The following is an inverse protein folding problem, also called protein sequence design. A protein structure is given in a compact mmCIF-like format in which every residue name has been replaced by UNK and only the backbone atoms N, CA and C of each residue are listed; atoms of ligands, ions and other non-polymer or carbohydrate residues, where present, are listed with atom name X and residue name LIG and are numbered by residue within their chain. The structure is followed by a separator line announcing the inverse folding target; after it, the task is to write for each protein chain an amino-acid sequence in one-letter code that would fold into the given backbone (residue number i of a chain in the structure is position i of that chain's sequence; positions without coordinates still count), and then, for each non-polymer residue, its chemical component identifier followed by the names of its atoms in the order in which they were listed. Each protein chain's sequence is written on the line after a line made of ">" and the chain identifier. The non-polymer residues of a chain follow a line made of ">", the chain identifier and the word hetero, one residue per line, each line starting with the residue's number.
data_IF_788161509116
#
_entry.id   IF_788161509116
#
_cell.length_a   1.000
_cell.length_b   1.000
_cell.length_c   1.000
_cell.angle_alpha   90.00
_cell.angle_beta   90.00
_cell.angle_gamma   90.00
#
_symmetry.space_group_name_H-M   'P 1'
#
loop_
_entity.id
_entity.type
_entity.pdbx_description
1 polymer ?
#
# COMPACT_ATOMS: atom_id res chain seq x y z
N UNK A 1 27.63 -35.46 15.52
CA UNK A 1 27.49 -34.08 15.94
C UNK A 1 27.60 -33.02 14.83
N UNK A 2 26.61 -32.67 14.29
CA UNK A 2 26.61 -31.61 13.46
C UNK A 2 26.81 -30.23 13.78
N UNK A 3 27.93 -29.63 12.85
CA UNK A 3 28.34 -28.58 13.12
C UNK A 3 27.15 -27.32 12.95
N UNK A 4 27.05 -26.82 14.03
CA UNK A 4 26.52 -25.38 13.83
C UNK A 4 26.56 -24.65 13.47
N UNK A 5 26.11 -24.31 11.63
CA UNK A 5 26.94 -22.94 10.95
C UNK A 5 26.87 -21.58 12.25
N UNK A 6 28.24 -21.30 12.32
CA UNK A 6 28.27 -19.98 13.52
C UNK A 6 28.13 -18.92 12.28
N UNK A 7 26.60 -18.33 13.02
CA UNK A 7 26.29 -17.08 12.03
C UNK A 7 27.14 -15.87 12.07
N UNK A 8 27.40 -15.43 11.42
CA UNK A 8 28.50 -14.04 10.92
C UNK A 8 28.42 -13.26 12.50
N UNK A 9 29.09 -12.56 13.11
CA UNK A 9 28.53 -11.62 14.18
C UNK A 9 27.81 -10.42 13.87
N UNK A 10 28.31 -10.00 12.56
CA UNK A 10 27.28 -8.95 12.04
C UNK A 10 25.65 -9.43 11.56
N UNK A 11 25.40 -10.49 11.73
CA UNK A 11 23.99 -11.09 11.10
C UNK A 11 23.58 -11.48 12.62
N UNK A 12 24.15 -11.62 13.64
CA UNK A 12 23.57 -12.26 15.72
C UNK A 12 23.49 -10.71 15.75
N UNK A 13 23.98 -9.83 15.31
CA UNK A 13 23.95 -8.05 15.86
C UNK A 13 22.53 -7.64 15.17
N UNK A 14 22.62 -7.91 14.07
CA UNK A 14 20.93 -7.36 13.06
C UNK A 14 20.08 -8.66 13.76
N UNK A 15 20.10 -9.66 14.25
CA UNK A 15 18.65 -10.76 14.61
C UNK A 15 18.33 -10.09 16.16
N UNK A 16 19.35 -9.43 17.03
CA UNK A 16 19.30 -9.26 18.28
C UNK A 16 18.41 -7.56 18.40
N UNK A 17 18.56 -7.17 17.10
CA UNK A 17 17.44 -5.94 17.10
C UNK A 17 16.16 -6.25 17.03
N UNK A 18 15.22 -5.41 17.76
CA UNK A 18 13.84 -5.45 17.52
C UNK A 18 13.26 -4.85 16.06
N UNK A 19 12.53 -5.15 15.64
CA UNK A 19 12.36 -4.58 14.32
C UNK A 19 11.93 -2.62 14.18
N UNK A 20 11.70 -1.89 15.12
CA UNK A 20 11.84 -0.75 14.89
C UNK A 20 13.85 -0.28 14.96
N UNK A 21 14.09 -1.12 15.66
CA UNK A 21 15.42 -0.96 15.65
C UNK A 21 15.71 -1.14 14.52
N UNK A 22 15.96 -2.44 13.90
CA UNK A 22 16.48 -2.60 12.47
C UNK A 22 15.99 -1.87 11.30
N UNK A 23 14.63 -1.23 11.45
CA UNK A 23 13.74 -0.44 11.04
C UNK A 23 14.66 0.76 10.83
N UNK A 24 14.95 1.31 11.70
CA UNK A 24 15.90 2.17 11.89
C UNK A 24 17.05 2.27 11.56
N UNK A 25 17.86 1.29 11.46
CA UNK A 25 19.08 1.30 11.23
C UNK A 25 19.22 0.99 9.67
N UNK A 26 18.19 0.23 9.19
CA UNK A 26 17.97 0.47 7.77
C UNK A 26 17.78 1.94 7.27
N UNK A 27 16.20 2.49 7.55
CA UNK A 27 16.60 4.25 7.04
C UNK A 27 18.29 4.34 7.11
N UNK A 28 19.01 4.57 7.95
CA UNK A 28 19.87 5.48 8.15
C UNK A 28 21.11 4.54 7.13
N UNK A 29 20.81 3.25 7.16
CA UNK A 29 22.00 2.66 5.92
C UNK A 29 21.58 3.26 4.45
N UNK A 30 20.48 3.17 4.18
CA UNK A 30 20.25 3.32 3.34
C UNK A 30 20.24 5.08 2.88
N UNK A 31 20.25 6.11 3.84
CA UNK A 31 20.79 7.55 3.26
C UNK A 31 22.18 7.38 3.49
N UNK A 32 22.94 6.68 4.23
CA UNK A 32 24.39 6.65 4.04
C UNK A 32 25.04 5.99 2.54
N UNK A 33 24.09 5.58 1.96
CA UNK A 33 24.62 4.80 0.61
C UNK A 33 24.25 5.48 -0.55
N UNK A 34 23.13 6.29 -0.09
CA UNK A 34 22.16 7.66 -1.31
C UNK A 34 23.56 8.43 -1.10
N UNK A 35 24.37 9.32 -0.29
CA UNK A 35 25.55 10.05 -0.03
C UNK A 35 26.40 9.67 -0.69
N UNK A 36 26.77 8.51 -0.44
CA UNK A 36 27.94 7.95 -0.84
C UNK A 36 27.83 7.67 -2.38
N UNK A 37 27.00 7.50 -3.12
CA UNK A 37 26.69 7.00 -3.98
C UNK A 37 26.95 8.42 -5.29
N UNK A 38 25.83 9.71 -4.53
CA UNK A 38 26.28 11.22 -5.37
C UNK A 38 27.81 11.29 -4.70
N UNK A 39 28.59 11.60 -3.77
CA UNK A 39 29.53 11.26 -4.00
C UNK A 39 30.23 10.83 -4.85
N UNK A 40 30.43 9.72 -5.01
CA UNK A 40 31.26 8.67 -6.32
C UNK A 40 30.84 9.35 -7.75
N UNK A 41 29.24 9.83 -7.91
CA UNK A 41 29.07 10.65 -8.73
C UNK A 41 29.82 11.80 -9.19
N UNK A 42 29.98 12.59 -8.25
CA UNK A 42 30.37 14.00 -8.12
C UNK A 42 31.75 14.03 -8.88
N UNK A 43 32.66 12.94 -7.79
CA UNK A 43 33.86 13.07 -7.96
C UNK A 43 34.01 12.13 -9.66
N UNK A 44 33.54 11.49 -10.13
CA UNK A 44 33.40 11.12 -11.38
C UNK A 44 33.31 11.89 -12.72
N UNK A 45 32.65 12.87 -12.19
CA UNK A 45 32.48 14.61 -12.93
C UNK A 45 33.70 15.38 -12.72
N UNK A 46 34.67 15.00 -12.31
CA UNK A 46 35.85 15.83 -11.62
C UNK A 46 35.55 17.24 -10.34
N UNK A 47 34.08 16.52 -9.68
CA UNK A 47 33.61 17.47 -8.51
C UNK A 47 34.55 17.04 -7.33
N UNK A 48 35.77 17.10 -7.28
CA UNK A 48 35.85 16.19 -6.29
C UNK A 48 35.79 17.20 -5.07
N UNK A 49 35.41 16.59 -3.38
CA UNK A 49 35.65 17.40 -2.54
C UNK A 49 36.27 16.82 -1.31
N UNK A 50 37.41 16.86 -0.86
CA UNK A 50 38.08 16.16 0.48
C UNK A 50 37.49 16.10 1.78
N UNK A 51 36.99 16.58 1.75
CA UNK A 51 35.79 16.62 3.49
C UNK A 51 36.04 14.69 3.42
N UNK A 52 36.31 14.54 5.04
CA UNK A 52 36.20 13.29 5.35
C UNK A 52 35.23 12.63 5.54
N UNK A 53 35.19 11.13 4.81
CA UNK A 53 33.80 10.33 5.11
C UNK A 53 33.19 10.72 6.92
N UNK A 54 33.96 10.79 7.63
CA UNK A 54 33.15 11.09 8.66
C UNK A 54 31.67 11.87 9.29
N UNK A 55 32.42 13.42 7.76
CA UNK A 55 31.97 14.13 7.97
C UNK A 55 30.40 14.19 7.38
N UNK A 56 30.55 14.15 6.30
CA UNK A 56 29.82 14.18 5.35
C UNK A 56 28.47 12.92 5.32
N UNK A 57 28.76 12.02 6.01
CA UNK A 57 28.31 10.60 6.08
C UNK A 57 26.75 11.14 7.50
N UNK A 58 27.36 12.22 8.33
CA UNK A 58 26.49 12.07 8.87
C UNK A 58 24.80 12.39 8.83
N UNK A 59 23.77 11.93 9.34
CA UNK A 59 22.57 12.04 8.90
C UNK A 59 21.55 12.89 9.87
N UNK A 60 21.30 13.86 9.19
CA UNK A 60 20.31 14.57 10.09
C UNK A 60 19.21 13.83 10.92
N UNK A 61 19.02 13.72 12.04
CA UNK A 61 17.87 13.07 13.22
C UNK A 61 16.62 14.10 13.61
N UNK A 62 16.87 15.40 14.14
CA UNK A 62 16.42 15.74 15.00
C UNK A 62 16.86 17.21 14.96
N UNK A 63 16.05 17.89 15.23
CA UNK A 63 16.24 19.46 15.37
C UNK A 63 15.88 19.74 17.14
N UNK A 64 16.34 20.75 17.16
CA UNK A 64 16.10 21.38 18.88
C UNK A 64 16.02 22.99 18.69
N UNK A 65 14.77 23.90 18.59
CA UNK A 65 14.00 23.42 19.13
C UNK A 65 12.97 22.25 18.10
N UNK A 66 11.78 21.37 18.81
CA UNK A 66 10.86 20.24 17.69
C UNK A 66 10.41 20.50 16.98
N UNK A 67 10.21 22.34 16.89
CA UNK A 67 8.79 23.00 15.98
C UNK A 67 9.00 22.45 14.70
N UNK A 68 8.12 21.29 14.57
CA UNK A 68 8.36 21.31 12.64
C UNK A 68 7.41 22.24 11.79
N UNK A 69 7.16 22.82 12.32
CA UNK A 69 6.20 24.53 11.80
C UNK A 69 7.75 25.13 11.42
N UNK A 70 8.32 25.15 12.30
CA UNK A 70 9.55 26.14 12.38
C UNK A 70 10.85 26.14 11.67
N UNK A 71 11.38 24.36 11.80
CA UNK A 71 12.47 24.09 11.27
C UNK A 71 12.17 22.75 10.34
N UNK A 72 11.03 22.50 10.12
CA UNK A 72 10.81 21.24 9.12
C UNK A 72 10.66 20.02 9.93
N UNK A 73 10.77 19.08 8.70
CA UNK A 73 11.13 17.79 9.18
C UNK A 73 12.69 16.79 8.63
N UNK A 74 13.22 15.94 9.16
CA UNK A 74 14.46 15.60 8.36
C UNK A 74 14.16 14.51 7.38
N UNK A 75 15.02 14.29 6.45
CA UNK A 75 15.00 13.21 5.27
C UNK A 75 15.14 11.85 6.17
N UNK A 76 15.50 11.97 7.50
CA UNK A 76 15.58 10.29 8.32
C UNK A 76 14.45 10.71 8.99
N UNK A 77 13.43 11.47 9.57
CA UNK A 77 12.17 11.83 10.08
C UNK A 77 11.16 11.09 9.03
N UNK A 78 10.89 11.72 7.89
CA UNK A 78 10.59 11.81 6.61
C UNK A 78 10.48 10.02 6.29
N UNK A 79 11.87 9.49 6.27
CA UNK A 79 11.57 8.11 6.03
C UNK A 79 11.05 7.43 7.43
N UNK A 80 11.14 7.48 8.32
CA UNK A 80 10.93 7.18 10.03
C UNK A 80 9.35 6.97 9.66
N UNK A 81 8.79 8.19 8.81
CA UNK A 81 7.34 8.37 9.06
C UNK A 81 6.67 7.36 7.71
N UNK A 82 6.89 7.09 7.02
CA UNK A 82 6.64 6.24 5.75
C UNK A 82 6.76 4.78 6.10
N UNK A 83 7.41 4.56 7.39
CA UNK A 83 6.85 2.98 8.10
C UNK A 83 6.48 3.15 9.22
N UNK A 84 5.35 3.91 9.59
CA UNK A 84 4.55 4.36 10.80
C UNK A 84 5.40 4.64 11.95
N UNK A 85 6.54 5.17 11.71
CA UNK A 85 7.77 5.05 12.86
C UNK A 85 7.88 6.58 13.90
N UNK A 86 6.92 7.39 13.36
CA UNK A 86 6.56 8.95 13.43
C UNK A 86 6.81 9.54 14.88
N UNK A 87 6.00 8.16 15.86
CA UNK A 87 5.86 7.89 17.28
C UNK A 87 7.07 8.27 18.28
N UNK A 88 6.62 8.89 19.44
CA UNK A 88 7.87 8.97 20.82
C UNK A 88 8.07 7.72 20.51
N UNK A 89 9.20 7.94 20.77
CA UNK A 89 10.78 6.76 21.02
C UNK A 89 11.62 6.88 20.05
N UNK A 90 11.56 7.28 19.06
CA UNK A 90 12.77 7.51 17.95
C UNK A 90 14.11 7.99 18.67
N UNK A 91 14.29 9.03 19.79
CA UNK A 91 15.30 9.52 20.80
C UNK A 91 15.76 8.09 21.55
N UNK A 92 14.84 7.11 22.41
CA UNK A 92 15.01 5.98 22.91
C UNK A 92 15.64 4.64 21.73
N UNK A 93 15.40 4.76 20.43
CA UNK A 93 15.60 4.02 19.77
C UNK A 93 17.02 4.23 19.02
N UNK A 94 17.18 5.54 18.62
CA UNK A 94 18.66 6.15 18.76
C UNK A 94 19.38 5.69 19.61
N UNK A 95 19.03 6.11 20.95
CA UNK A 95 19.87 5.52 22.40
C UNK A 95 20.30 4.25 21.66
N UNK A 96 19.35 3.15 21.95
CA UNK A 96 19.54 2.14 21.91
C UNK A 96 20.60 1.42 20.91
N UNK A 97 20.66 1.78 19.51
CA UNK A 97 21.11 1.81 18.65
C UNK A 97 22.79 2.08 18.99
N UNK A 98 23.07 3.53 19.38
CA UNK A 98 24.21 3.76 20.21
C UNK A 98 24.76 3.22 20.85
N UNK A 99 24.25 2.57 22.18
CA UNK A 99 24.61 1.76 23.11
C UNK A 99 24.93 0.12 22.65
N UNK A 100 24.77 0.08 21.44
CA UNK A 100 25.28 -1.57 20.88
C UNK A 100 26.13 -1.27 19.79
N UNK A 101 26.60 0.36 19.82
CA UNK A 101 28.21 0.59 19.13
C UNK A 101 27.51 0.55 17.49
N UNK A 102 26.72 0.61 17.23
CA UNK A 102 26.04 0.33 15.58
C UNK A 102 25.85 1.47 15.24
N UNK A 103 25.40 2.77 15.87
CA UNK A 103 25.46 4.54 15.41
C UNK A 103 26.56 5.20 16.27
N UNK A 104 26.86 6.34 15.74
CA UNK A 104 27.49 7.24 16.38
C UNK A 104 26.07 8.64 16.54
N UNK A 105 26.49 8.95 18.00
CA UNK A 105 25.12 10.32 17.79
C UNK A 105 26.54 11.50 17.98
N UNK A 106 25.98 12.51 17.54
CA UNK A 106 27.07 14.44 17.10
C UNK A 106 25.52 15.33 17.26
N UNK A 107 25.90 16.21 17.56
CA UNK A 107 25.37 17.52 17.65
C UNK A 107 26.01 18.56 16.40
N UNK A 108 24.92 19.20 15.95
CA UNK A 108 25.88 20.52 15.16
C UNK A 108 24.78 21.88 15.40
N UNK A 109 25.62 22.47 15.62
CA UNK A 109 24.99 24.02 15.77
C UNK A 109 24.00 24.31 13.93
N UNK A 110 23.06 25.27 14.88
CA UNK A 110 22.11 25.92 13.32
C UNK A 110 22.02 26.91 14.01
N UNK A 111 21.28 28.10 12.78
CA UNK A 111 20.70 29.67 12.72
C UNK A 111 19.62 29.58 14.07
N UNK A 112 18.89 28.51 14.00
CA UNK A 112 17.55 28.40 14.91
C UNK A 112 17.61 27.43 16.21
N UNK A 113 19.11 26.95 16.61
CA UNK A 113 19.07 25.98 17.08
C UNK A 113 20.09 25.07 16.96
N UNK A 114 19.84 23.48 17.76
CA UNK A 114 20.79 22.38 17.43
C UNK A 114 20.22 21.14 16.59
N UNK A 115 20.90 20.52 15.40
CA UNK A 115 20.80 19.37 15.13
C UNK A 115 21.24 18.37 15.36
N UNK A 116 20.65 17.53 16.20
CA UNK A 116 21.36 15.96 16.19
C UNK A 116 21.37 15.69 15.15
N UNK A 117 22.54 14.42 14.96
CA UNK A 117 23.14 13.87 13.96
C UNK A 117 23.25 12.39 13.86
N UNK A 118 23.22 11.61 13.50
CA UNK A 118 23.73 10.14 13.29
C UNK A 118 24.71 9.38 12.54
N UNK A 119 25.79 8.78 12.52
CA UNK A 119 26.54 8.21 11.69
C UNK A 119 26.85 6.45 11.92
N UNK A 120 26.54 6.12 10.68
CA UNK A 120 26.67 4.44 10.89
C UNK A 120 28.43 4.36 11.43
N UNK A 121 28.66 3.07 12.82
CA UNK A 121 29.76 3.06 12.72
C UNK A 121 29.98 1.80 11.82
N UNK A 122 31.09 1.44 11.68
CA UNK A 122 31.74 -0.32 10.34
C UNK A 122 30.89 -1.33 11.01
N UNK A 123 30.23 -1.22 12.78
CA UNK A 123 29.69 -2.66 13.02
C UNK A 123 28.34 -2.22 12.60
N UNK A 124 27.88 -1.25 12.45
CA UNK A 124 26.63 -0.85 12.14
C UNK A 124 25.99 -1.22 10.83
N UNK A 125 27.31 -0.62 9.97
CA UNK A 125 27.08 -0.92 8.27
C UNK A 125 27.18 -2.26 7.87
N UNK A 126 28.44 -2.67 8.76
CA UNK A 126 28.00 -4.93 8.66
C UNK A 126 26.72 -5.16 8.85
N UNK A 127 26.07 -4.92 9.91
CA UNK A 127 24.63 -5.32 10.79
C UNK A 127 23.49 -5.07 9.62
N UNK A 128 23.75 -3.71 9.31
CA UNK A 128 22.48 -3.24 8.34
C UNK A 128 22.60 -3.79 6.86
N UNK A 129 24.20 -4.10 6.53
CA UNK A 129 24.26 -4.59 5.51
C UNK A 129 23.82 -6.23 5.59
N UNK A 130 24.10 -7.12 6.77
CA UNK A 130 24.00 -8.26 6.57
C UNK A 130 22.78 -8.44 6.98
N UNK A 131 21.62 -7.91 7.13
CA UNK A 131 20.36 -7.82 7.67
C UNK A 131 19.15 -7.21 6.51
N UNK A 132 19.93 -6.06 6.00
CA UNK A 132 19.01 -6.01 4.22
C UNK A 132 19.41 -6.66 3.19
N UNK A 133 20.61 -7.41 3.17
CA UNK A 133 20.82 -8.77 2.22
C UNK A 133 20.34 -9.88 2.70
N UNK A 134 19.44 -10.13 4.07
CA UNK A 134 18.20 -10.97 3.82
C UNK A 134 17.13 -10.62 3.81
N UNK A 135 16.72 -9.49 3.93
CA UNK A 135 15.25 -8.66 3.85
C UNK A 135 15.34 -8.63 2.49
N UNK A 136 15.92 -8.40 1.79
CA UNK A 136 16.69 -8.31 -0.26
C UNK A 136 17.03 -10.18 -0.21
N UNK A 137 16.32 -10.96 -0.28
CA UNK A 137 17.17 -12.32 -0.59
C UNK A 137 17.88 -11.73 -2.24
N UNK A 138 19.53 -11.86 -2.15
CA UNK A 138 19.88 -11.12 -2.81
C UNK A 138 19.94 -10.98 -4.04
N UNK A 139 19.40 -9.80 -4.85
CA UNK A 139 18.80 -9.71 -5.97
C UNK A 139 19.61 -10.50 -6.74
N UNK A 140 19.20 -12.08 -7.28
CA UNK A 140 19.66 -12.62 -8.44
C UNK A 140 20.13 -11.65 -9.02
N UNK A 141 21.75 -11.86 -9.68
CA UNK A 141 21.99 -10.70 -10.46
C UNK A 141 21.40 -11.31 -12.15
N UNK A 142 20.21 -10.86 -12.17
CA UNK A 142 19.22 -11.35 -13.17
C UNK A 142 20.07 -9.92 -14.10
N UNK A 143 20.28 -10.74 -15.50
CA UNK A 143 21.02 -9.89 -16.54
C UNK A 143 20.81 -8.89 -16.67
N UNK A 144 19.31 -8.28 -16.79
CA UNK A 144 18.51 -7.05 -17.06
C UNK A 144 17.77 -6.10 -16.09
N UNK A 145 18.43 -4.85 -15.82
CA UNK A 145 17.64 -3.68 -15.17
C UNK A 145 15.97 -4.32 -15.18
N UNK A 146 15.07 -3.73 -14.10
CA UNK A 146 13.62 -3.39 -14.20
C UNK A 146 13.39 -2.99 -15.72
N UNK A 147 14.13 -1.93 -15.73
CA UNK A 147 13.10 -1.16 -17.15
C UNK A 147 13.61 -2.24 -18.62
N UNK A 148 14.77 -2.75 -18.71
CA UNK A 148 15.39 -3.90 -19.56
C UNK A 148 14.24 -4.98 -19.58
N UNK A 149 13.96 -4.91 -18.59
CA UNK A 149 13.28 -6.69 -18.91
C UNK A 149 11.51 -6.03 -18.68
N UNK A 150 11.13 -5.14 -18.50
CA UNK A 150 9.64 -4.33 -18.65
C UNK A 150 9.79 -4.19 -20.39
N UNK A 151 10.50 -3.67 -20.82
CA UNK A 151 10.63 -3.48 -22.37
C UNK A 151 10.69 -4.76 -23.50
N UNK A 152 11.19 -5.63 -22.68
CA UNK A 152 11.88 -7.02 -23.09
C UNK A 152 10.32 -7.84 -23.39
N UNK A 153 9.49 -7.80 -22.12
CA UNK A 153 8.28 -8.20 -21.95
C UNK A 153 7.43 -7.79 -22.86
N UNK A 154 7.21 -6.21 -23.28
CA UNK A 154 6.53 -5.27 -23.77
C UNK A 154 6.49 -5.97 -25.28
N UNK A 155 8.09 -6.50 -25.69
CA UNK A 155 8.14 -6.33 -26.95
C UNK A 155 7.93 -8.18 -27.56
N UNK A 156 8.03 -9.34 -26.05
CA UNK A 156 7.44 -10.67 -26.16
C UNK A 156 5.89 -9.97 -26.54
N UNK A 157 5.25 -9.39 -25.80
CA UNK A 157 3.25 -9.06 -26.09
C UNK A 157 3.22 -8.53 -27.40
N UNK A 158 4.02 -7.57 -28.02
CA UNK A 158 3.97 -7.26 -29.40
C UNK A 158 4.40 -8.59 -30.49
N UNK A 159 5.64 -8.68 -30.36
CA UNK A 159 5.42 -10.63 -31.09
C UNK A 159 4.32 -11.33 -30.87
N UNK A 160 4.00 -11.42 -29.79
CA UNK A 160 3.05 -12.54 -30.33
C UNK A 160 1.11 -11.67 -30.87
N UNK A 161 1.45 -10.43 -30.62
CA UNK A 161 0.55 -9.91 -31.72
C UNK A 161 1.17 -9.46 -33.49
N UNK A 162 1.82 -10.17 -33.36
CA UNK A 162 2.90 -10.21 -34.83
C UNK A 162 2.80 -8.51 -35.22
N UNK A 163 2.85 -7.80 -34.33
CA UNK A 163 2.70 -6.31 -34.70
C UNK A 163 4.53 -5.56 -33.86
N UNK A 164 5.16 -4.65 -34.31
CA UNK A 164 6.23 -4.18 -33.89
C UNK A 164 6.07 -2.90 -32.52
N UNK A 165 7.25 -3.14 -31.66
CA UNK A 165 6.66 -2.12 -30.08
C UNK A 165 7.12 -1.12 -30.66
N UNK A 166 6.24 0.38 -30.52
CA UNK A 166 6.92 1.64 -30.65
C UNK A 166 7.07 2.20 -29.57
N UNK A 167 8.16 2.50 -29.05
CA UNK A 167 8.58 3.51 -28.16
C UNK A 167 9.46 4.30 -28.27
N UNK A 168 9.31 5.34 -27.04
CA UNK A 168 10.37 7.24 -28.27
C UNK A 168 12.05 6.13 -27.84
N UNK A 169 12.72 7.05 -28.68
CA UNK A 169 14.02 6.58 -28.38
C UNK A 169 14.70 6.59 -27.12
N UNK A 170 15.58 5.29 -26.67
CA UNK A 170 16.02 5.34 -25.06
C UNK A 170 17.56 4.36 -25.59
N UNK A 171 18.84 5.21 -25.87
CA UNK A 171 19.87 4.49 -25.88
C UNK A 171 20.37 4.08 -24.66
N UNK A 172 19.71 4.14 -23.18
CA UNK A 172 20.21 3.05 -22.65
C UNK A 172 19.83 1.42 -22.88
N UNK A 173 18.52 1.61 -23.12
CA UNK A 173 17.83 0.50 -23.34
C UNK A 173 18.22 -0.51 -25.05
N UNK A 174 18.04 0.43 -25.81
CA UNK A 174 18.87 -0.01 -27.03
C UNK A 174 20.63 -0.61 -26.64
N UNK A 175 21.49 0.13 -26.41
CA UNK A 175 22.43 -0.65 -25.86
C UNK A 175 22.13 -1.79 -24.64
N UNK A 176 21.35 -1.81 -23.72
CA UNK A 176 21.10 -2.95 -23.43
C UNK A 176 20.65 -4.13 -23.64
N UNK A 177 20.04 -3.78 -24.72
CA UNK A 177 18.82 -5.14 -25.47
C UNK A 177 19.79 -5.55 -26.99
N UNK A 178 20.18 -4.19 -27.58
CA UNK A 178 20.62 -4.66 -28.83
C UNK A 178 22.40 -4.62 -29.14
N UNK A 179 22.96 -3.58 -28.23
CA UNK A 179 24.08 -3.52 -28.78
C UNK A 179 25.25 -4.26 -27.81
N UNK A 180 24.81 -4.79 -26.39
CA UNK A 180 25.54 -5.45 -25.63
C UNK A 180 25.13 -6.64 -25.67
N UNK A 181 24.42 -7.45 -26.11
CA UNK A 181 24.47 -8.61 -26.65
C UNK A 181 24.37 -8.88 -27.69
N UNK A 182 25.31 -10.46 -28.36
CA UNK A 182 25.71 -10.94 -29.40
C UNK A 182 25.24 -12.27 -28.93
N UNK A 183 24.43 -13.05 -29.57
CA UNK A 183 23.45 -11.84 -30.80
C UNK A 183 22.42 -11.44 -29.86
N UNK A 184 22.27 -9.75 -30.38
CA UNK A 184 20.96 -9.04 -30.07
C UNK A 184 19.74 -10.00 -29.72
N UNK A 185 18.70 -8.89 -28.40
CA UNK A 185 17.71 -9.69 -28.05
C UNK A 185 16.88 -9.10 -28.76
N UNK A 186 16.61 -7.69 -29.00
CA UNK A 186 15.80 -7.02 -29.80
C UNK A 186 16.59 -6.70 -31.02
N UNK A 187 15.74 -5.77 -31.91
CA UNK A 187 16.29 -5.25 -33.45
C UNK A 187 14.80 -4.60 -33.81
N UNK A 188 15.70 -3.18 -34.53
CA UNK A 188 15.16 -2.21 -34.81
C UNK A 188 14.47 -2.68 -36.27
N UNK A 189 13.31 -1.97 -36.20
CA UNK A 189 12.54 -2.28 -38.06
C UNK A 189 11.77 -1.28 -38.25
N UNK A 190 11.28 -1.15 -39.77
CA UNK A 190 10.73 0.02 -40.20
C UNK A 190 9.73 0.76 -39.32
N UNK A 191 9.16 0.03 -38.54
CA UNK A 191 8.10 0.77 -38.01
C UNK A 191 8.15 0.33 -36.40
N UNK A 192 9.39 0.40 -36.43
CA UNK A 192 9.79 0.29 -34.61
C UNK A 192 10.66 -1.06 -34.17
N UNK A 193 10.43 -1.74 -33.14
CA UNK A 193 11.37 -2.47 -32.51
C UNK A 193 10.60 -3.88 -32.47
N UNK A 194 11.61 -4.98 -32.98
CA UNK A 194 11.04 -6.58 -33.12
C UNK A 194 11.91 -7.56 -32.20
N UNK A 195 11.39 -8.13 -30.97
CA UNK A 195 12.14 -9.49 -30.32
C UNK A 195 12.47 -10.59 -31.10
N UNK A 196 14.21 -10.66 -31.00
CA UNK A 196 14.58 -11.58 -32.02
C UNK A 196 14.49 -13.00 -31.58
N UNK A 197 14.95 -13.74 -32.01
CA UNK A 197 14.86 -15.55 -31.93
C UNK A 197 15.86 -15.49 -30.47
N UNK A 198 17.18 -14.75 -30.43
CA UNK A 198 17.83 -14.90 -28.98
C UNK A 198 17.19 -14.46 -28.05
N UNK A 199 16.37 -13.23 -28.56
CA UNK A 199 15.53 -12.74 -27.22
C UNK A 199 14.57 -13.42 -26.70
N UNK A 200 13.37 -13.81 -27.63
CA UNK A 200 12.72 -14.98 -27.23
C UNK A 200 12.96 -16.30 -26.27
N UNK A 201 14.25 -16.75 -26.60
CA UNK A 201 15.17 -17.70 -25.94
C UNK A 201 15.40 -16.96 -24.34
N UNK A 202 16.24 -15.82 -24.55
CA UNK A 202 16.28 -15.13 -23.03
C UNK A 202 15.61 -15.10 -22.08
N UNK A 203 14.25 -14.60 -23.24
CA UNK A 203 12.84 -14.30 -22.52
C UNK A 203 12.25 -15.36 -21.80
N UNK A 204 12.38 -16.61 -22.36
CA UNK A 204 11.98 -18.10 -21.80
C UNK A 204 12.70 -18.69 -20.39
N UNK A 205 13.72 -18.92 -20.71
CA UNK A 205 14.88 -19.21 -20.29
C UNK A 205 15.13 -18.38 -19.08
N UNK A 206 14.87 -16.72 -19.00
CA UNK A 206 14.98 -16.10 -17.53
C UNK A 206 13.33 -15.59 -17.39
N UNK A 207 12.51 -15.79 -17.22
CA UNK A 207 11.42 -15.46 -17.03
C UNK A 207 11.05 -15.71 -15.40
N UNK A 208 11.44 -16.60 -14.83
CA UNK A 208 11.50 -17.08 -13.74
C UNK A 208 12.04 -16.30 -13.00
N UNK A 209 13.41 -16.38 -12.83
CA UNK A 209 14.41 -15.16 -12.54
C UNK A 209 14.00 -13.72 -12.10
N UNK A 210 13.74 -13.35 -13.66
CA UNK A 210 13.27 -11.78 -13.65
C UNK A 210 11.83 -11.14 -13.07
N UNK A 211 10.99 -12.23 -13.28
CA UNK A 211 9.52 -12.31 -12.65
C UNK A 211 10.09 -12.11 -11.20
N UNK A 212 10.75 -13.06 -10.37
CA UNK A 212 10.89 -13.09 -9.15
C UNK A 212 11.56 -11.49 -8.33
N UNK A 213 12.29 -11.32 -9.47
CA UNK A 213 13.41 -10.19 -9.14
C UNK A 213 12.54 -8.95 -9.30
N UNK A 214 11.50 -8.63 -9.96
CA UNK A 214 10.70 -7.71 -10.61
C UNK A 214 9.13 -7.94 -10.53
N UNK A 215 8.85 -8.73 -9.67
CA UNK A 215 7.34 -8.82 -9.59
C UNK A 215 6.06 -7.83 -9.80
N UNK A 216 6.45 -6.51 -9.77
CA UNK A 216 5.73 -5.39 -10.21
C UNK A 216 5.71 -5.34 -12.01
N UNK A 217 6.79 -5.64 -12.68
CA UNK A 217 6.45 -5.95 -14.30
C UNK A 217 5.57 -6.74 -14.45
N UNK A 218 4.49 -6.87 -15.43
CA UNK A 218 3.37 -7.65 -16.10
C UNK A 218 4.66 -8.54 -16.83
N UNK A 219 5.17 -9.22 -16.94
CA UNK A 219 5.54 -10.11 -17.83
C UNK A 219 4.81 -11.69 -18.21
N UNK A 220 4.77 -11.33 -19.51
CA UNK A 220 3.44 -12.69 -19.80
C UNK A 220 4.40 -14.13 -19.77
N UNK A 221 3.74 -15.51 -18.86
CA UNK A 221 3.98 -16.37 -19.11
C UNK A 221 4.70 -16.98 -20.54
N UNK A 222 5.56 -17.28 -20.67
CA UNK A 222 6.27 -17.76 -22.38
C UNK A 222 5.63 -19.12 -22.74
N UNK A 223 4.62 -19.52 -21.97
CA UNK A 223 4.07 -21.46 -22.77
C UNK A 223 2.76 -20.44 -22.73
N UNK A 224 2.11 -19.74 -22.59
CA UNK A 224 0.86 -18.26 -23.04
C UNK A 224 0.14 -18.63 -21.52
N UNK A 225 -1.17 -18.18 -21.36
CA UNK A 225 -2.21 -17.76 -20.27
C UNK A 225 -2.07 -18.60 -19.53
N UNK A 226 -2.26 -20.18 -20.18
CA UNK A 226 -3.04 -21.20 -19.13
C UNK A 226 -1.65 -22.10 -18.55
N UNK A 227 -0.70 -21.30 -18.34
CA UNK A 227 0.86 -21.56 -17.79
C UNK A 227 0.82 -20.42 -16.94
N UNK A 228 0.32 -19.47 -16.88
CA UNK A 228 0.42 -18.37 -15.77
C UNK A 228 -0.06 -18.62 -14.26
N UNK A 229 0.72 -18.90 -13.42
CA UNK A 229 0.49 -19.38 -11.78
C UNK A 229 -0.32 -18.49 -11.71
N UNK A 230 -1.14 -17.07 -12.26
CA UNK A 230 -2.60 -16.39 -11.49
C UNK A 230 -3.48 -16.13 -12.80
N UNK A 231 -4.48 -17.20 -12.48
CA UNK A 231 -5.64 -16.70 -13.95
C UNK A 231 -5.72 -15.28 -13.85
N UNK A 232 -5.68 -14.41 -14.65
CA UNK A 232 -6.41 -13.31 -14.78
C UNK A 232 -8.11 -13.21 -14.55
N UNK A 233 -8.81 -14.17 -14.23
CA UNK A 233 -10.57 -14.90 -14.06
C UNK A 233 -10.42 -13.93 -12.18
N UNK A 234 -9.43 -14.58 -11.67
CA UNK A 234 -9.36 -14.71 -10.16
C UNK A 234 -9.73 -12.77 -10.13
N UNK A 235 -8.57 -11.98 -10.83
CA UNK A 235 -8.80 -10.39 -10.46
C UNK A 235 -9.91 -10.13 -11.19
N UNK A 236 -10.44 -10.20 -12.06
CA UNK A 236 -11.87 -10.39 -12.83
C UNK A 236 -12.86 -10.54 -11.66
N UNK A 237 -12.81 -11.48 -10.82
CA UNK A 237 -13.56 -12.22 -9.84
C UNK A 237 -14.03 -11.01 -8.87
N UNK A 238 -12.68 -10.64 -7.93
CA UNK A 238 -12.34 -9.79 -7.05
C UNK A 238 -12.43 -8.30 -7.77
N UNK A 239 -12.84 -7.83 -8.83
CA UNK A 239 -13.34 -6.62 -9.54
C UNK A 239 -14.78 -6.48 -9.76
N UNK A 240 -15.34 -7.69 -9.69
CA UNK A 240 -17.40 -8.27 -9.91
C UNK A 240 -17.10 -8.00 -8.22
N UNK A 241 -16.61 -8.43 -7.49
CA UNK A 241 -17.05 -7.94 -5.80
C UNK A 241 -16.85 -6.68 -5.21
N UNK A 242 -15.72 -6.23 -5.73
CA UNK A 242 -15.49 -4.47 -5.54
C UNK A 242 -16.64 -3.55 -6.59
N UNK A 243 -17.05 -3.84 -7.40
CA UNK A 243 -18.06 -2.89 -8.09
C UNK A 243 -19.35 -3.05 -7.10
N UNK A 244 -19.79 -4.65 -7.38
CA UNK A 244 -21.09 -4.76 -6.86
C UNK A 244 -20.98 -3.86 -5.12
N UNK A 245 -20.20 -4.05 -4.19
CA UNK A 245 -20.04 -3.25 -2.90
C UNK A 245 -20.14 -1.78 -3.10
N UNK A 246 -19.44 -1.12 -4.07
CA UNK A 246 -19.20 0.47 -4.49
C UNK A 246 -20.74 0.58 -5.21
N UNK A 247 -21.37 0.04 -5.79
CA UNK A 247 -22.82 0.39 -6.82
C UNK A 247 -23.87 0.52 -5.17
N UNK A 248 -23.71 -0.60 -4.22
CA UNK A 248 -24.22 -0.83 -2.90
C UNK A 248 -23.91 0.50 -2.19
N UNK A 249 -23.08 0.46 -1.94
CA UNK A 249 -22.59 2.08 -0.91
C UNK A 249 -23.37 2.98 -1.32
N UNK A 250 -23.08 3.53 -3.08
CA UNK A 250 -23.65 4.48 -3.73
C UNK A 250 -24.93 4.72 -3.57
N UNK A 251 -25.48 3.58 -3.51
CA UNK A 251 -27.11 3.38 -3.53
C UNK A 251 -27.78 4.05 -2.44
N UNK A 252 -26.80 3.51 -1.07
CA UNK A 252 -27.15 3.87 0.42
C UNK A 252 -26.85 5.24 0.81
N UNK A 253 -25.77 6.21 -0.17
CA UNK A 253 -25.35 6.97 0.00
C UNK A 253 -26.66 8.34 -0.51
N UNK A 254 -27.36 7.72 -1.72
CA UNK A 254 -28.29 8.41 -2.68
C UNK A 254 -29.31 8.58 -1.43
N UNK A 255 -29.79 6.88 -1.07
CA UNK A 255 -31.14 6.79 -0.18
C UNK A 255 -30.91 7.37 0.88
N UNK A 256 -30.01 7.78 1.86
CA UNK A 256 -29.77 8.40 2.49
C UNK A 256 -29.78 10.00 2.76
N UNK A 257 -29.70 10.69 1.66
CA UNK A 257 -29.50 11.88 1.33
C UNK A 257 -31.20 12.14 1.00
N UNK A 258 -31.82 11.06 0.35
CA UNK A 258 -33.77 11.45 -0.14
C UNK A 258 -33.81 11.10 1.73
N UNK A 259 -33.66 10.38 2.84
CA UNK A 259 -33.94 10.29 4.36
C UNK A 259 -33.97 11.25 4.39
N UNK A 260 -32.59 12.09 4.31
CA UNK A 260 -32.37 13.28 5.30
C UNK A 260 -33.04 14.90 4.91
N UNK A 261 -33.47 14.46 3.28
CA UNK A 261 -34.46 15.37 2.72
C UNK A 261 -35.59 15.36 3.32
N UNK A 262 -36.38 14.16 2.85
CA UNK A 262 -37.73 14.27 3.62
C UNK A 262 -37.60 14.51 5.20
N UNK A 263 -36.92 13.94 5.74
CA UNK A 263 -37.17 14.17 7.50
C UNK A 263 -37.19 15.89 7.55
N UNK A 264 -36.09 16.91 6.91
CA UNK A 264 -36.05 17.98 6.79
C UNK A 264 -37.68 18.87 6.58
N UNK A 265 -38.07 18.51 5.90
CA UNK A 265 -39.37 18.67 4.76
C UNK A 265 -40.42 18.08 5.75
N UNK A 266 -40.59 16.95 6.63
CA UNK A 266 -41.63 16.44 7.47
C UNK A 266 -41.21 17.22 8.82
N UNK A 267 -40.20 18.07 9.13
CA UNK A 267 -39.94 19.04 10.11
C UNK A 267 -40.36 20.44 10.05
N UNK A 268 -40.10 21.19 8.78
CA UNK A 268 -40.51 22.14 8.72
C UNK A 268 -40.96 22.78 8.94
N UNK A 269 -40.70 24.01 9.88
CA UNK A 269 -42.28 24.77 10.38
C UNK A 269 -43.05 25.71 9.60
N UNK A 270 -44.43 25.47 9.93
CA UNK A 270 -45.14 26.34 8.70
C UNK A 270 -44.96 27.87 8.53
N UNK A 271 -45.16 27.92 7.25
CA UNK A 271 -44.52 29.61 6.49
C UNK A 271 -45.24 30.43 7.68
N UNK A 272 -44.75 31.41 8.34
CA UNK A 272 -45.75 32.48 8.98
C UNK A 272 -46.70 32.97 7.73
N UNK A 273 -47.85 33.54 8.27
CA UNK A 273 -49.49 33.30 7.21
C UNK A 273 -48.67 35.26 7.53
N UNK A 274 -49.03 35.91 6.16
CA UNK A 274 -49.20 37.62 6.21
C UNK A 274 -50.20 38.09 7.00
N UNK A 275 -50.34 39.04 7.77
CA UNK A 275 -51.52 39.77 8.58
C UNK A 275 -52.37 40.33 7.48
N UNK A 276 -52.34 39.94 6.71
CA UNK A 276 -52.98 41.04 5.43
C UNK A 276 -53.88 39.51 5.14
N UNK A 277 -53.65 38.51 5.17
CA UNK A 277 -54.68 37.92 4.42
C UNK A 277 -56.10 36.82 5.52
N UNK A 278 -56.79 37.06 4.50
CA UNK A 278 -58.14 36.59 5.15
C UNK A 278 -58.15 35.02 6.33
N UNK A 279 -58.90 35.22 7.20
CA UNK A 279 -58.87 33.36 7.79
C UNK A 279 -58.64 32.27 7.18
N UNK A 280 -59.90 32.69 6.29
CA UNK A 280 -59.89 31.42 5.70
C UNK A 280 -58.72 30.93 4.77
N UNK A 281 -57.83 31.46 4.03
CA UNK A 281 -57.14 31.45 3.31
C UNK A 281 -55.69 31.18 4.06
N UNK A 282 -55.57 31.34 5.62
CA UNK A 282 -55.11 30.85 6.17
C UNK A 282 -54.99 29.22 6.94
N UNK A 283 -56.39 29.20 6.92
CA UNK A 283 -56.79 27.89 7.14
C UNK A 283 -56.43 26.85 6.21
N UNK A 284 -56.78 27.64 4.80
CA UNK A 284 -56.58 26.58 3.54
C UNK A 284 -55.16 26.32 3.56
N UNK A 285 -53.65 27.35 4.02
CA UNK A 285 -52.47 27.29 3.90
C UNK A 285 -51.97 26.28 4.83
N UNK A 286 -52.78 26.39 6.08
CA UNK A 286 -52.41 25.72 7.23
C UNK A 286 -52.27 23.97 6.93
N UNK A 287 -53.33 23.64 6.20
CA UNK A 287 -53.93 22.64 5.49
C UNK A 287 -53.13 21.33 4.26
N UNK A 288 -52.37 22.66 3.16
CA UNK A 288 -51.41 22.37 2.42
C UNK A 288 -50.08 21.86 3.07
N UNK A 289 -50.23 22.81 4.22
CA UNK A 289 -48.57 22.65 4.79
C UNK A 289 -49.23 21.60 5.54
N UNK A 290 -49.73 20.91 6.08
CA UNK A 290 -49.94 19.99 7.15
C UNK A 290 -49.80 18.79 6.45
N UNK A 291 -50.57 18.70 4.82
CA UNK A 291 -50.26 17.44 3.52
C UNK A 291 -49.00 17.69 3.21
N UNK A 292 -48.42 18.52 3.28
CA UNK A 292 -46.74 18.19 2.61
C UNK A 292 -45.91 17.50 4.13
N UNK A 293 -46.20 17.51 5.08
CA UNK A 293 -45.74 17.47 6.09
C UNK A 293 -45.99 15.88 6.08
N UNK A 294 -46.93 15.59 5.94
CA UNK A 294 -47.43 14.26 5.58
C UNK A 294 -47.24 13.43 5.07
N UNK A 295 -46.73 14.36 3.29
CA UNK A 295 -45.89 13.55 2.44
C UNK A 295 -44.43 13.37 2.85
N UNK A 296 -43.63 14.44 3.43
CA UNK A 296 -42.78 14.46 3.71
C UNK A 296 -42.76 13.20 5.26
N UNK A 297 -43.54 13.17 5.53
CA UNK A 297 -42.96 11.88 7.08
C UNK A 297 -42.97 10.35 6.45
N UNK A 298 -44.37 10.82 5.18
CA UNK A 298 -44.06 9.28 4.38
C UNK A 298 -42.91 8.79 3.39
N UNK A 299 -42.55 9.77 2.69
CA UNK A 299 -41.24 9.36 2.08
C UNK A 299 -39.92 9.48 3.34
N UNK A 300 -39.83 10.10 3.98
CA UNK A 300 -39.10 9.91 5.14
C UNK A 300 -38.99 8.08 5.58
N UNK A 301 -40.13 7.42 5.98
CA UNK A 301 -40.39 6.84 6.39
C UNK A 301 -39.92 5.12 5.30
N UNK A 302 -39.97 5.83 3.99
CA UNK A 302 -39.93 4.74 3.17
C UNK A 302 -38.23 4.71 2.85
N UNK A 303 -37.69 5.89 2.89
CA UNK A 303 -36.26 5.83 2.42
C UNK A 303 -35.57 5.82 3.42
N UNK A 304 -36.04 5.41 5.08
CA UNK A 304 -35.64 4.95 5.93
C UNK A 304 -34.88 3.32 5.85
N UNK A 305 -36.15 3.07 5.41
CA UNK A 305 -36.57 1.48 5.16
C UNK A 305 -35.55 0.85 3.85
N UNK A 306 -35.33 1.76 3.23
CA UNK A 306 -34.02 1.40 2.35
C UNK A 306 -33.07 1.86 2.39
N UNK A 307 -32.56 2.68 3.29
CA UNK A 307 -31.20 2.89 3.94
C UNK A 307 -30.84 1.63 4.83
N UNK A 308 -31.89 1.27 5.22
CA UNK A 308 -31.63 -0.07 6.54
C UNK A 308 -31.04 -1.08 5.58
N UNK A 309 -32.39 -1.58 4.72
CA UNK A 309 -32.25 -2.87 3.54
C UNK A 309 -30.64 -2.27 2.64
N UNK A 310 -30.67 -1.52 2.40
CA UNK A 310 -29.20 -0.91 1.58
C UNK A 310 -27.91 -1.22 2.17
N UNK A 311 -28.32 -0.98 3.61
CA UNK A 311 -26.80 -1.11 4.40
C UNK A 311 -26.65 -2.37 4.59
N UNK A 312 -27.47 -3.09 4.78
CA UNK A 312 -27.60 -4.93 5.17
C UNK A 312 -27.16 -5.47 4.03
N UNK A 313 -27.50 -4.87 2.77
CA UNK A 313 -27.04 -5.62 1.30
C UNK A 313 -25.12 -4.87 1.28
N UNK A 314 -25.33 -3.90 1.47
CA UNK A 314 -23.80 -3.74 1.25
C UNK A 314 -22.48 -4.04 2.23
N UNK A 315 -22.83 -4.11 3.45
CA UNK A 315 -22.11 -5.21 4.77
C UNK A 315 -22.45 -6.66 4.15
N UNK A 316 -23.23 -7.20 3.55
CA UNK A 316 -22.87 -8.56 3.00
C UNK A 316 -22.10 -8.87 2.20
N UNK A 317 -22.53 -7.60 1.20
CA UNK A 317 -21.37 -7.13 -0.15
C UNK A 317 -19.81 -7.48 0.59
N UNK A 318 -19.55 -6.18 1.48
CA UNK A 318 -18.23 -6.00 1.66
C UNK A 318 -17.76 -7.29 2.62
N UNK A 319 -18.28 -7.97 3.28
CA UNK A 319 -18.00 -9.50 3.86
C UNK A 319 -17.51 -10.20 2.73
N UNK A 320 -18.30 -10.48 1.53
CA UNK A 320 -18.32 -11.48 0.52
C UNK A 320 -16.79 -11.46 -0.39
N UNK A 321 -17.28 -9.67 -0.21
CA UNK A 321 -15.66 -9.62 -1.25
C UNK A 321 -14.32 -9.56 -0.01
N UNK A 322 -14.52 -9.61 0.90
CA UNK A 322 -13.21 -9.52 1.90
C UNK A 322 -12.81 -11.12 2.13
N UNK A 323 -14.30 -11.93 2.06
CA UNK A 323 -13.90 -13.52 1.80
C UNK A 323 -13.24 -13.93 0.58
N UNK A 324 -13.59 -13.36 -0.34
CA UNK A 324 -13.11 -13.60 -1.91
C UNK A 324 -11.43 -13.00 -2.15
N UNK A 325 -11.11 -11.87 -1.30
CA UNK A 325 -9.75 -11.91 -1.22
C UNK A 325 -8.86 -11.80 -0.65
N UNK A 326 -9.96 -12.88 0.87
CA UNK A 326 -8.72 -13.50 1.80
C UNK A 326 -8.21 -14.72 1.54
N UNK A 327 -9.34 -15.74 0.56
CA UNK A 327 -9.21 -16.80 -0.02
C UNK A 327 -8.12 -16.79 -1.09
N UNK A 328 -8.08 -15.91 -1.78
CA UNK A 328 -7.15 -15.10 -2.93
C UNK A 328 -5.40 -15.14 -2.61
N UNK A 329 -5.58 -14.07 -1.22
CA UNK A 329 -4.40 -13.98 -0.79
C UNK A 329 -3.84 -15.64 0.17
N UNK A 330 -4.92 -16.55 0.45
CA UNK A 330 -4.29 -17.20 0.53
C UNK A 330 -3.96 -18.40 -0.38
N UNK A 331 -4.44 -18.34 -1.14
CA UNK A 331 -4.23 -19.48 -2.36
C UNK A 331 -2.31 -18.47 -2.93
N UNK A 332 -2.09 -17.57 -3.40
CA UNK A 332 -1.09 -16.58 -3.06
C UNK A 332 0.33 -17.40 -2.42
N UNK A 333 -0.05 -17.61 -0.96
CA UNK A 333 0.56 -17.94 -0.03
C UNK A 333 1.01 -19.49 -0.29
N UNK A 334 -0.11 -20.24 -0.32
CA UNK A 334 0.35 -21.71 -0.27
C UNK A 334 0.53 -22.26 -1.77
N UNK A 335 0.67 -21.47 -2.72
CA UNK A 335 0.69 -22.15 -4.38
C UNK A 335 -0.36 -22.79 -4.66
N UNK A 336 -1.48 -22.70 -4.01
CA UNK A 336 -2.66 -23.31 -4.36
C UNK A 336 -3.41 -22.56 -5.67
N UNK A 337 -4.21 -22.97 -6.54
CA UNK A 337 -5.23 -22.19 -7.22
C UNK A 337 -5.97 -21.24 -7.07
N UNK A 338 -6.27 -19.86 -6.74
CA UNK A 338 -6.58 -18.89 -6.53
C UNK A 338 -8.70 -18.87 -7.19
N UNK A 339 -8.99 -19.55 -8.30
CA UNK A 339 -9.94 -19.98 -8.42
C UNK A 339 -10.55 -20.86 -7.80
N UNK A 340 -10.03 -22.15 -6.97
CA UNK A 340 -10.57 -22.42 -5.80
C UNK A 340 -11.43 -21.98 -4.24
N UNK A 341 -12.95 -22.56 -4.92
CA UNK A 341 -13.96 -21.23 -3.75
C UNK A 341 -14.16 -19.95 -4.06
N UNK A 342 -13.86 -19.02 -5.19
CA UNK A 342 -13.57 -18.31 -5.68
C UNK A 342 -15.00 -18.40 -6.51
N UNK A 343 -16.39 -17.65 -6.10
CA UNK A 343 -17.26 -17.36 -6.63
C UNK A 343 -17.85 -15.86 -7.09
N UNK A 344 -18.45 -15.68 -8.03
CA UNK A 344 -19.47 -14.91 -8.74
C UNK A 344 -19.70 -14.43 -7.41
N UNK A 345 -20.30 -12.84 -7.26
CA UNK A 345 -21.56 -12.17 -6.37
C UNK A 345 -22.41 -12.42 -6.76
N UNK A 346 -22.99 -12.95 -5.57
CA UNK A 346 -24.66 -13.89 -5.66
C UNK A 346 -25.29 -12.88 -4.42
N UNK A 347 -26.80 -12.57 -5.01
CA UNK A 347 -27.64 -11.77 -4.65
C UNK A 347 -28.38 -12.69 -3.35
N UNK A 348 -28.35 -13.85 -3.59
CA UNK A 348 -29.20 -15.15 -2.99
C UNK A 348 -29.01 -14.73 -1.13
N UNK A 349 -30.38 -14.97 -0.50
CA UNK A 349 -30.41 -14.63 0.93
C UNK A 349 -29.94 -16.06 1.83
N UNK A 350 -29.73 -16.94 0.96
CA UNK A 350 -29.39 -18.40 1.33
C UNK A 350 -27.67 -18.81 1.94
N UNK A 351 -27.51 -17.48 1.90
CA UNK A 351 -25.82 -17.79 2.07
C UNK A 351 -25.05 -18.11 3.23
N UNK A 352 -24.66 -19.37 4.25
CA UNK A 352 -24.14 -19.23 5.38
C UNK A 352 -22.93 -18.63 5.61
N UNK A 353 -22.90 -16.93 6.36
CA UNK A 353 -22.22 -16.61 6.12
C UNK A 353 -20.45 -16.76 6.27
N UNK A 354 -19.69 -16.39 5.14
CA UNK A 354 -18.46 -17.53 4.90
C UNK A 354 -17.61 -16.42 6.25
N UNK A 355 -16.83 -17.74 7.33
CA UNK A 355 -15.83 -17.66 7.86
C UNK A 355 -14.86 -16.87 7.70
N UNK A 356 -14.40 -15.43 8.01
CA UNK A 356 -13.88 -14.68 7.73
C UNK A 356 -11.92 -15.24 8.80
N UNK A 357 -11.81 -16.32 8.01
CA UNK A 357 -10.31 -17.15 8.56
C UNK A 357 -9.07 -16.38 8.11
N UNK A 358 -8.33 -16.06 8.79
CA UNK A 358 -7.33 -15.22 8.34
C UNK A 358 -6.10 -16.44 8.40
N UNK A 359 -5.74 -17.16 7.22
CA UNK A 359 -5.23 -18.67 7.23
C UNK A 359 -3.19 -18.51 6.54
N UNK A 360 -2.48 -18.70 7.54
CA UNK A 360 -1.24 -18.45 6.62
C UNK A 360 -0.54 -17.04 7.06
N UNK A 361 1.00 -16.68 7.23
CA UNK A 361 1.27 -15.61 6.90
C UNK A 361 2.27 -15.46 5.52
N UNK A 362 2.13 -14.42 4.87
CA UNK A 362 3.60 -14.49 4.07
C UNK A 362 5.11 -14.36 4.03
N UNK A 363 5.21 -14.18 5.21
CA UNK A 363 6.60 -14.30 5.79
C UNK A 363 7.10 -12.57 5.65
N UNK A 364 6.70 -12.00 4.98
CA UNK A 364 6.61 -10.46 4.76
C UNK A 364 6.26 -9.78 6.03
N UNK A 365 6.46 -9.45 6.80
CA UNK A 365 6.06 -8.84 8.34
C UNK A 365 5.39 -7.84 8.13
N UNK A 366 5.31 -6.42 6.96
CA UNK A 366 4.85 -5.29 7.08
C UNK A 366 3.63 -5.48 6.16
N UNK A 367 3.49 -6.32 5.71
CA UNK A 367 2.03 -6.80 5.05
C UNK A 367 1.14 -7.65 5.82
N UNK A 368 1.89 -8.90 6.73
CA UNK A 368 1.27 -9.55 8.10
C UNK A 368 0.62 -8.79 9.26
N UNK A 369 1.50 -8.05 9.14
CA UNK A 369 1.07 -6.76 10.50
C UNK A 369 0.13 -5.91 10.02
N UNK A 370 -0.13 -5.79 9.03
CA UNK A 370 -0.91 -4.47 8.51
C UNK A 370 -2.41 -5.45 8.16
N UNK A 371 -2.34 -6.98 7.25
CA UNK A 371 -2.97 -7.57 7.57
C UNK A 371 -4.15 -7.96 8.72
N UNK A 372 -2.87 -8.75 9.49
CA UNK A 372 -3.40 -8.42 11.09
C UNK A 372 -4.57 -7.63 11.68
N UNK A 373 -3.84 -6.65 11.31
CA UNK A 373 -4.37 -5.22 12.34
C UNK A 373 -5.83 -4.99 11.50
N UNK A 374 -5.98 -4.86 10.23
CA UNK A 374 -7.04 -5.23 9.13
C UNK A 374 -8.11 -5.66 9.37
N UNK A 375 -7.64 -7.04 9.49
CA UNK A 375 -8.58 -8.04 9.74
C UNK A 375 -9.43 -8.51 11.01
N UNK A 376 -8.36 -8.07 12.36
CA UNK A 376 -9.12 -7.47 13.58
C UNK A 376 -9.84 -6.27 13.67
N UNK A 377 -9.53 -5.64 13.07
CA UNK A 377 -10.81 -4.76 12.82
C UNK A 377 -12.27 -5.10 12.08
N UNK A 378 -11.90 -5.67 11.03
CA UNK A 378 -12.83 -6.23 10.29
C UNK A 378 -14.16 -7.63 10.87
N UNK A 379 -13.38 -8.20 11.85
CA UNK A 379 -14.13 -9.03 12.46
C UNK A 379 -14.88 -7.97 14.33
N UNK A 380 -14.34 -7.28 14.25
CA UNK A 380 -15.22 -6.47 15.45
C UNK A 380 -14.07 -6.85 16.88
N UNK A 381 -12.78 -7.40 16.37
CA UNK A 381 -11.85 -7.87 17.59
C UNK A 381 -10.67 -7.08 17.58
N UNK A 382 -10.91 -5.68 17.84
CA UNK A 382 -9.51 -5.29 17.54
C UNK A 382 -8.06 -5.54 18.42
N UNK A 383 -7.06 -5.53 18.27
CA UNK A 383 -5.79 -5.21 18.72
C UNK A 383 -5.70 -4.46 19.75
N UNK A 384 -6.24 -5.59 21.22
CA UNK A 384 -5.69 -4.38 22.44
C UNK A 384 -4.11 -3.77 21.88
N UNK A 385 -4.30 -2.56 22.33
CA UNK A 385 -3.18 -1.46 22.05
C UNK A 385 -1.88 -1.78 23.57
N UNK A 386 -0.88 -2.68 22.91
CA UNK A 386 0.17 -2.71 24.54
C UNK A 386 0.65 -1.47 24.28
N UNK A 387 0.53 -0.63 25.75
CA UNK A 387 0.69 0.75 26.28
C UNK A 387 0.17 1.51 26.20
N UNK A 388 0.45 2.37 27.50
CA UNK A 388 -0.42 3.49 28.03
C UNK A 388 -1.04 4.71 26.88
N UNK A 389 -1.94 4.83 27.06
CA UNK A 389 -2.92 5.64 26.00
C UNK A 389 -2.01 6.90 25.84
N UNK A 390 -1.73 7.81 25.06
CA UNK A 390 -0.87 8.93 24.49
C UNK A 390 -1.40 9.60 25.31
N UNK A 391 -1.54 10.73 25.91
CA UNK A 391 -1.69 11.87 26.95
C UNK A 391 -2.13 12.76 25.89
N UNK A 392 -3.15 13.12 25.17
CA UNK A 392 -3.56 13.84 24.19
C UNK A 392 -3.91 15.12 24.86
N UNK A 393 -2.83 16.04 25.26
CA UNK A 393 -3.43 17.41 25.50
C UNK A 393 -4.34 17.90 24.38
N UNK A 394 -5.80 17.92 24.77
CA UNK A 394 -6.53 18.23 23.84
C UNK A 394 -6.71 19.60 23.54
N UNK A 395 -6.61 20.07 21.98
CA UNK A 395 -6.84 21.47 21.62
C UNK A 395 -8.09 21.37 21.31
N UNK A 396 -8.66 21.93 22.00
CA UNK A 396 -10.61 22.26 22.61
C UNK A 396 -10.95 22.97 21.34
N UNK A 397 -10.12 22.84 19.64
CA UNK A 397 -10.62 23.61 18.82
C UNK A 397 -11.58 22.88 17.78
N UNK A 398 -11.53 21.61 17.51
CA UNK A 398 -12.61 21.01 16.84
C UNK A 398 -13.38 20.58 17.55
N UNK A 399 -14.66 21.69 16.84
CA UNK A 399 -16.02 21.41 17.16
C UNK A 399 -16.31 19.65 16.07
N UNK A 400 -16.62 18.93 17.52
CA UNK A 400 -17.25 17.48 16.70
C UNK A 400 -18.31 17.59 15.82
N UNK A 401 -17.70 17.95 14.35
CA UNK A 401 -18.61 17.76 13.46
C UNK A 401 -19.18 16.27 13.52
N UNK A 402 -20.80 16.47 13.94
CA UNK A 402 -21.40 15.58 13.81
C UNK A 402 -20.76 14.21 13.51
N UNK A 403 -20.51 12.91 13.52
CA UNK A 403 -19.86 12.12 13.24
C UNK A 403 -20.93 11.45 12.09
N UNK A 404 -20.53 11.22 10.79
CA UNK A 404 -21.57 10.65 9.61
C UNK A 404 -21.00 9.40 10.27
N UNK A 405 -22.41 8.55 10.01
CA UNK A 405 -22.52 7.06 10.35
C UNK A 405 -21.10 6.41 9.49
N UNK A 406 -20.46 5.39 9.39
CA UNK A 406 -19.47 5.13 9.09
C UNK A 406 -20.10 4.34 7.31
N UNK A 407 -19.73 4.23 6.86
CA UNK A 407 -19.90 3.58 5.55
C UNK A 407 -20.20 1.94 5.97
N UNK A 408 -21.23 1.42 5.55
CA UNK A 408 -21.50 0.04 5.88
C UNK A 408 -20.35 -1.48 5.25
N UNK A 409 -20.18 -1.96 6.29
CA UNK A 409 -19.09 -2.49 5.96
C UNK A 409 -17.80 -2.11 5.34
N UNK A 410 -16.66 -1.00 5.83
CA UNK A 410 -16.07 0.06 5.72
C UNK A 410 -14.92 -0.73 6.07
N UNK A 411 -14.59 -1.35 7.17
CA UNK A 411 -13.87 -1.91 7.58
C UNK A 411 -13.65 -3.29 6.77
N UNK A 412 -14.74 -3.84 6.36
CA UNK A 412 -14.11 -5.32 5.62
C UNK A 412 -13.73 -4.89 4.05
N UNK A 413 -14.12 -3.69 3.66
CA UNK A 413 -13.62 -3.38 2.60
C UNK A 413 -12.38 -2.83 2.53
N UNK A 414 -11.62 -2.06 3.51
CA UNK A 414 -10.50 -1.58 3.78
C UNK A 414 -9.10 -3.07 3.80
N UNK A 415 -10.06 -4.34 4.50
CA UNK A 415 -9.15 -5.29 4.41
C UNK A 415 -8.91 -5.95 3.20
N UNK A 416 -10.59 -5.97 2.48
CA UNK A 416 -10.00 -6.94 1.20
C UNK A 416 -9.94 -5.70 0.45
N UNK A 417 -9.66 -4.43 -0.22
CA UNK A 417 -8.81 -3.63 -0.90
C UNK A 417 -7.28 -4.16 -0.57
N UNK A 418 -6.82 -3.77 0.94
CA UNK A 418 -5.54 -3.67 0.93
C UNK A 418 -4.67 -5.33 0.32
N UNK A 419 -5.76 -6.13 0.58
CA UNK A 419 -5.33 -7.62 -0.26
C UNK A 419 -5.16 -7.69 -1.15
N UNK A 420 -6.08 -6.79 -2.39
CA UNK A 420 -6.45 -7.20 -3.35
C UNK A 420 -5.42 -6.17 -4.13
N UNK A 421 -4.78 -5.09 -3.49
CA UNK A 421 -3.73 -4.70 -4.20
C UNK A 421 -2.42 -5.32 -3.99
N UNK A 422 -2.24 -6.17 -3.25
CA UNK A 422 -1.34 -7.07 -3.06
C UNK A 422 -1.19 -8.48 -4.10
N UNK A 423 -2.23 -8.97 -4.50
CA UNK A 423 -2.41 -10.12 -4.89
C UNK A 423 -2.54 -9.49 -6.42
N UNK A 424 -3.26 -8.23 -6.57
CA UNK A 424 -3.47 -8.22 -8.66
C UNK A 424 -2.23 -8.69 -9.05
N UNK A 425 -2.91 -9.22 -10.09
CA UNK A 425 -2.19 -9.57 -11.64
C UNK A 425 -0.79 -10.86 -10.98
N UNK A 426 -1.17 -11.33 -9.66
CA UNK A 426 -0.30 -12.56 -9.15
C UNK A 426 0.68 -11.87 -8.40
N UNK A 427 1.33 -10.23 -8.17
CA UNK A 427 1.79 -10.10 -7.53
C UNK A 427 2.39 -10.56 -6.38
N UNK A 428 2.07 -10.85 -5.81
CA UNK A 428 1.94 -10.94 -4.48
C UNK A 428 2.78 -12.70 -4.04
N UNK A 429 2.08 -13.75 -5.41
CA UNK A 429 2.40 -14.86 -5.52
C UNK A 429 3.84 -15.22 -6.82
N UNK A 430 4.40 -14.01 -7.18
CA UNK A 430 5.70 -13.64 -7.70
C UNK A 430 6.39 -13.30 -6.58
N UNK A 431 6.18 -12.90 -5.64
CA UNK A 431 6.79 -12.59 -4.97
C UNK A 431 7.32 -13.39 -3.73
N UNK A 432 6.37 -14.06 -3.31
CA UNK A 432 6.51 -15.46 -2.77
C UNK A 432 7.35 -16.78 -3.10
N UNK A 433 7.06 -17.09 -3.89
CA UNK A 433 6.98 -17.94 -5.42
C UNK A 433 7.97 -17.49 -6.41
N UNK A 434 9.19 -17.41 -6.16
CA UNK A 434 10.30 -16.63 -7.11
C UNK A 434 10.21 -17.74 -8.60
#
# INVERSE_FOLDING_TARGET
>A
MTAKARTPVALTAWTELNDRQQGTLRAIYLLDQQKEAIRRRDASLGKFDGTPAVEWRRIDFAHEPSDRRLVGITTLQQQLELFGWDNQGNGSTMAALASRGLITRNTRGTALGVMHTVALTRAGRAAARAGTSLTTGAKPKVGLSLRAWEVLALLWTADQRGKPLTWNYSTTIEHVLIERHIPPLAEECPDGYRITERGRDFYRNQHAAHTAAYPTVVAPHPDGVDAEPWPARADELLHQHWRLYQALVKAWAAARELHLTAESEATAEPPTPSAVLPAAVVEQTAAVHELWQETGRQRAKLAHAHVTDLAGRAERAARAYAAAALGVYHAAITKADPLTGLQPPSDTDAWDEPPLTLRGETGIHAIDATVKKLHATAVGAPLKRRGPAPKRRGTVLTRRRPEQPPRPGAALAALADYLREHTDGGTLLRRLHP
#
